data_IF_003401854734
#
_entry.id   IF_003401854734
#
_cell.length_a   1.000
_cell.length_b   1.000
_cell.length_c   1.000
_cell.angle_alpha   90.00
_cell.angle_beta   90.00
_cell.angle_gamma   90.00
#
_symmetry.space_group_name_H-M   'P 1'
#
loop_
_entity.id
_entity.type
_entity.pdbx_description
1 polymer ?
#
# COMPACT_ATOMS: atom_id res chain seq x y z
N UNK A 1 -9.11 11.31 -7.61
CA UNK A 1 -9.59 10.32 -6.94
C UNK A 1 -8.69 9.25 -6.68
N UNK A 2 -8.26 9.34 -5.99
CA UNK A 2 -6.47 8.20 -6.00
C UNK A 2 -7.03 7.03 -4.74
N UNK A 3 -6.57 5.43 -5.29
CA UNK A 3 -6.82 4.53 -4.69
C UNK A 3 -5.49 4.08 -3.79
N UNK A 4 -5.60 3.76 -2.33
CA UNK A 4 -4.15 3.39 -2.11
C UNK A 4 -4.51 2.49 -0.53
N UNK A 5 -3.94 2.01 -0.26
CA UNK A 5 -3.62 0.92 1.36
C UNK A 5 -3.61 1.98 2.30
N UNK A 6 -4.15 1.35 3.65
CA UNK A 6 -4.11 2.01 4.80
C UNK A 6 -2.51 2.13 4.81
N UNK A 7 -1.61 1.54 5.07
CA UNK A 7 -0.34 2.12 5.01
C UNK A 7 0.07 3.18 4.36
N UNK A 8 -0.47 3.84 3.13
CA UNK A 8 -0.05 5.20 2.75
C UNK A 8 -0.82 6.27 3.69
N UNK A 9 -2.29 5.86 4.12
CA UNK A 9 -3.05 7.03 4.93
C UNK A 9 -1.82 6.84 6.29
N UNK A 10 -2.03 6.21 6.81
CA UNK A 10 -0.65 6.22 7.56
C UNK A 10 0.16 7.03 7.68
N UNK A 11 0.87 7.12 6.42
CA UNK A 11 2.66 7.71 6.22
C UNK A 11 2.32 9.43 6.62
N UNK A 12 1.03 9.97 6.25
CA UNK A 12 0.44 10.81 6.11
C UNK A 12 1.12 11.63 7.39
N UNK A 13 1.19 11.15 8.67
CA UNK A 13 1.77 11.30 9.47
C UNK A 13 2.84 12.25 9.83
N UNK A 14 4.14 11.75 8.68
CA UNK A 14 4.93 11.92 8.81
C UNK A 14 5.17 13.14 7.84
N UNK A 15 5.55 14.49 8.41
CA UNK A 15 5.88 15.17 7.77
C UNK A 15 7.22 16.16 6.72
N UNK A 16 8.16 15.10 7.41
CA UNK A 16 9.23 14.39 6.68
C UNK A 16 9.36 14.14 5.25
N UNK A 17 8.19 13.39 4.90
CA UNK A 17 7.85 12.55 3.77
C UNK A 17 6.79 13.62 3.08
N UNK A 18 5.59 14.26 3.95
CA UNK A 18 4.23 14.32 3.22
C UNK A 18 4.60 16.09 3.46
N UNK A 19 4.72 17.13 2.77
CA UNK A 19 4.29 18.24 3.01
C UNK A 19 2.62 18.78 3.06
N UNK A 20 2.28 19.78 3.69
CA UNK A 20 0.78 20.13 3.61
C UNK A 20 -0.05 20.55 2.16
N UNK A 21 0.84 21.04 1.43
CA UNK A 21 0.90 20.83 -0.08
C UNK A 21 0.45 19.87 -0.74
N UNK A 22 1.55 18.78 -0.54
CA UNK A 22 1.03 17.44 -0.75
C UNK A 22 -0.20 16.66 -0.46
N UNK A 23 -0.27 16.76 0.60
CA UNK A 23 -1.78 16.36 1.38
C UNK A 23 -2.96 17.01 0.90
N UNK A 24 -2.68 18.54 0.51
CA UNK A 24 -4.21 19.06 0.05
C UNK A 24 -4.00 18.68 -1.32
N UNK A 25 -2.64 18.58 -2.44
CA UNK A 25 -3.20 18.44 -3.85
C UNK A 25 -3.73 16.78 -3.61
N UNK A 26 -3.50 15.79 -2.93
CA UNK A 26 -3.90 14.45 -3.04
C UNK A 26 -5.47 14.52 -2.61
N UNK A 27 -5.80 15.21 -1.35
CA UNK A 27 -6.86 14.99 -0.86
C UNK A 27 -8.14 16.08 -1.72
N UNK A 28 -7.54 16.72 -2.48
CA UNK A 28 -8.29 17.58 -3.10
C UNK A 28 -9.65 17.13 -3.80
N UNK A 29 -8.83 15.52 -4.59
CA UNK A 29 -9.68 14.57 -5.30
C UNK A 29 -10.52 13.91 -4.37
N UNK A 30 -10.06 13.33 -3.33
CA UNK A 30 -10.70 12.58 -2.41
C UNK A 30 -9.60 11.51 -3.01
N UNK A 31 -9.56 10.46 -1.43
CA UNK A 31 -8.85 9.25 -0.90
C UNK A 31 -10.07 8.13 -1.19
N UNK A 32 -9.64 7.08 -1.82
CA UNK A 32 -10.05 5.52 -1.40
C UNK A 32 -9.12 4.61 -0.75
N UNK A 33 -8.88 4.40 0.50
CA UNK A 33 -8.56 3.47 1.09
C UNK A 33 -8.77 2.17 1.13
N UNK A 34 -8.01 0.94 1.38
CA UNK A 34 -8.31 -0.65 1.04
C UNK A 34 -7.21 -0.43 2.78
N UNK A 35 -8.19 -1.10 3.69
CA UNK A 35 -7.74 -1.51 4.81
C UNK A 35 -6.98 -2.89 4.41
N UNK A 36 -5.76 -2.75 5.82
CA UNK A 36 -5.10 -3.56 5.73
C UNK A 36 -5.28 -4.12 6.93
N UNK A 37 -4.53 -5.62 7.12
CA UNK A 37 -4.17 -6.10 8.76
C UNK A 37 -2.91 -5.68 9.41
N UNK A 38 -3.29 -5.44 10.38
CA UNK A 38 -2.35 -4.61 11.44
C UNK A 38 -2.33 -3.68 11.69
N UNK A 39 -3.16 -2.83 10.59
CA UNK A 39 -3.35 -0.97 10.65
C UNK A 39 -4.32 -0.76 11.61
N UNK A 40 -4.77 0.02 12.19
CA UNK A 40 -5.76 0.90 12.79
C UNK A 40 -6.26 2.18 11.84
N UNK A 41 -7.54 1.59 11.41
CA UNK A 41 -8.20 2.58 10.75
C UNK A 41 -8.60 4.24 11.37
N UNK A 42 -9.04 3.44 12.72
CA UNK A 42 -9.09 4.78 13.41
C UNK A 42 -8.36 5.96 14.12
N UNK A 43 -6.91 4.90 14.28
CA UNK A 43 -5.92 5.63 14.20
C UNK A 43 -5.52 7.41 12.70
N UNK A 44 -5.47 6.17 11.88
CA UNK A 44 -5.36 6.97 10.50
C UNK A 44 -6.21 7.62 10.65
N UNK A 45 -7.38 8.01 10.82
CA UNK A 45 -8.86 8.76 10.10
C UNK A 45 -8.54 9.99 11.60
N UNK A 46 -7.59 9.69 12.70
CA UNK A 46 -7.63 10.44 13.97
C UNK A 46 -6.77 11.60 13.54
N UNK A 47 -5.66 11.53 12.23
CA UNK A 47 -4.53 12.57 12.06
C UNK A 47 -5.24 13.96 11.90
N UNK A 48 -4.61 14.91 12.40
CA UNK A 48 -5.65 16.48 12.06
C UNK A 48 -5.65 16.80 11.36
N UNK A 49 -3.91 16.34 10.36
CA UNK A 49 -3.75 16.93 8.98
C UNK A 49 -5.22 16.21 8.02
N UNK A 50 -5.83 15.49 8.47
CA UNK A 50 -7.38 14.93 7.54
C UNK A 50 -8.35 15.50 7.99
N UNK A 51 -7.95 16.27 9.03
CA UNK A 51 -9.68 17.04 9.49
C UNK A 51 -10.57 17.31 8.95
N UNK A 52 -9.85 18.60 7.82
CA UNK A 52 -10.67 19.31 6.94
C UNK A 52 -10.72 18.48 5.24
N UNK A 53 -10.54 16.91 5.16
CA UNK A 53 -10.85 16.42 3.74
C UNK A 53 -11.52 15.10 4.67
N UNK A 54 -12.11 14.71 5.54
CA UNK A 54 -12.50 13.37 6.35
C UNK A 54 -13.87 13.04 5.28
N UNK A 55 -14.70 13.93 4.84
CA UNK A 55 -15.67 13.41 3.74
C UNK A 55 -14.93 13.09 2.32
N UNK A 56 -13.73 13.11 2.62
CA UNK A 56 -12.95 13.01 1.12
C UNK A 56 -12.27 11.59 1.36
N UNK A 57 -12.45 11.04 2.39
CA UNK A 57 -11.52 9.83 2.82
C UNK A 57 -12.35 8.71 2.71
N UNK A 58 -12.72 8.01 1.36
CA UNK A 58 -13.35 6.57 1.74
C UNK A 58 -12.64 5.25 2.18
N UNK A 59 -13.17 4.89 2.75
CA UNK A 59 -12.53 3.56 3.87
C UNK A 59 -13.12 2.09 3.24
N UNK A 60 -12.71 1.47 2.53
CA UNK A 60 -13.24 -0.05 2.36
C UNK A 60 -13.49 -1.08 2.82
N UNK A 61 -14.45 -2.13 2.80
CA UNK A 61 -14.69 -2.66 4.06
C UNK A 61 -13.33 -3.24 3.89
N UNK A 62 -13.58 -4.74 5.17
CA UNK A 62 -11.96 -5.02 5.32
C UNK A 62 -12.20 -6.36 5.07
N UNK A 63 -13.30 -7.02 4.32
CA UNK A 63 -13.83 -8.10 3.58
C UNK A 63 -12.67 -8.80 2.27
N UNK A 64 -12.17 -7.67 2.07
CA UNK A 64 -11.20 -8.39 1.16
C UNK A 64 -9.49 -7.81 1.52
N UNK A 65 -9.15 -8.30 2.41
CA UNK A 65 -7.83 -7.90 3.11
C UNK A 65 -6.54 -8.14 1.89
N UNK A 66 -5.79 -7.17 1.85
CA UNK A 66 -4.36 -7.53 0.59
C UNK A 66 -3.46 -8.21 1.73
N UNK A 67 -3.33 -9.36 1.82
CA UNK A 67 -2.19 -10.31 2.32
C UNK A 67 -1.02 -10.13 1.61
N UNK A 68 -0.87 -9.98 0.38
CA UNK A 68 0.23 -10.26 -0.10
C UNK A 68 1.30 -8.59 -0.24
N UNK A 69 2.89 -8.99 -0.15
CA UNK A 69 3.29 -7.68 0.40
C UNK A 69 4.26 -8.22 -0.67
N UNK A 70 4.89 -6.94 -1.58
CA UNK A 70 6.07 -7.08 -3.11
C UNK A 70 7.56 -6.88 -1.77
N UNK A 71 7.26 -7.25 -0.61
CA UNK A 71 8.46 -7.67 0.40
C UNK A 71 8.54 -9.03 0.32
N UNK A 72 7.33 -9.92 0.78
CA UNK A 72 6.95 -11.17 0.72
C UNK A 72 7.58 -11.92 -0.68
N UNK A 73 7.03 -11.54 -1.77
CA UNK A 73 7.20 -11.91 -2.92
C UNK A 73 9.00 -11.38 -3.30
N UNK A 74 9.46 -10.80 -2.79
CA UNK A 74 11.05 -10.49 -3.27
C UNK A 74 11.49 -11.66 -2.22
N UNK A 75 11.37 -12.02 -1.25
CA UNK A 75 12.33 -12.64 -0.12
C UNK A 75 11.65 -13.97 -0.56
N UNK A 76 10.86 -14.40 -0.68
CA UNK A 76 10.58 -15.46 -1.11
C UNK A 76 11.32 -15.94 -2.50
N UNK A 77 11.55 -15.04 -3.65
CA UNK A 77 12.22 -15.08 -4.61
C UNK A 77 13.88 -15.20 -4.24
N UNK A 78 14.22 -14.22 -3.33
CA UNK A 78 15.47 -14.57 -3.28
C UNK A 78 15.89 -15.29 -2.35
N UNK A 79 14.43 -16.56 -1.61
CA UNK A 79 15.27 -17.33 -0.74
C UNK A 79 14.88 -18.75 -1.88
N UNK A 80 15.05 -18.23 -3.49
CA UNK A 80 14.64 -19.99 -3.79
C UNK A 80 13.57 -20.27 -3.70
N UNK A 81 12.59 -19.73 -3.00
CA UNK A 81 10.87 -20.49 -2.95
C UNK A 81 10.32 -20.06 -4.08
N UNK A 82 8.90 -20.53 -4.41
CA UNK A 82 8.00 -20.28 -5.22
C UNK A 82 6.93 -19.14 -4.65
N UNK A 83 6.75 -18.08 -5.35
CA UNK A 83 5.57 -17.01 -4.76
C UNK A 83 4.26 -17.31 -5.84
N UNK A 84 4.28 -18.77 -6.41
CA UNK A 84 2.80 -18.90 -7.28
C UNK A 84 2.33 -18.65 -6.69
N UNK A 85 0.91 -18.59 -6.83
CA UNK A 85 -0.44 -18.12 -6.78
C UNK A 85 -0.58 -16.55 -6.10
N UNK A 86 0.49 -15.92 -5.66
CA UNK A 86 0.26 -14.47 -4.80
C UNK A 86 -0.10 -13.46 -6.24
N UNK A 87 1.02 -13.70 -7.41
CA UNK A 87 1.26 -13.20 -8.34
C UNK A 87 0.29 -13.50 -9.47
N UNK A 88 -0.24 -13.03 -10.51
CA UNK A 88 -0.20 -13.63 -11.85
C UNK A 88 0.49 -14.30 -12.92
N UNK A 89 0.64 -15.43 -13.29
CA UNK A 89 1.29 -16.19 -13.87
C UNK A 89 2.26 -15.57 -14.75
N UNK A 90 1.92 -14.71 -15.63
CA UNK A 90 2.55 -13.75 -16.76
C UNK A 90 3.57 -13.17 -16.34
N UNK A 91 3.19 -12.16 -14.55
CA UNK A 91 3.67 -11.47 -13.99
C UNK A 91 4.98 -12.00 -13.29
N UNK A 92 4.75 -13.77 -12.97
CA UNK A 92 5.88 -14.72 -12.58
C UNK A 92 6.73 -15.15 -13.84
N UNK A 93 6.56 -15.08 -14.54
CA UNK A 93 7.39 -15.79 -15.91
C UNK A 93 7.93 -14.53 -16.49
N UNK A 94 7.51 -13.31 -16.13
CA UNK A 94 8.68 -12.47 -16.44
C UNK A 94 9.71 -12.19 -15.40
N UNK A 95 9.41 -12.19 -14.51
CA UNK A 95 10.36 -12.16 -13.31
C UNK A 95 11.49 -13.26 -13.46
N UNK A 96 10.89 -14.48 -13.99
CA UNK A 96 11.61 -15.48 -14.17
C UNK A 96 12.61 -15.19 -15.46
N UNK A 97 12.25 -15.12 -16.64
CA UNK A 97 12.85 -14.50 -18.08
C UNK A 97 13.69 -13.46 -17.77
N UNK A 98 13.85 -12.56 -16.62
CA UNK A 98 14.63 -11.34 -16.26
C UNK A 98 15.62 -11.75 -15.52
N UNK A 99 15.62 -12.94 -14.29
CA UNK A 99 16.31 -12.84 -13.34
C UNK A 99 15.99 -11.79 -12.31
N UNK A 100 14.99 -11.12 -12.26
CA UNK A 100 14.44 -10.40 -10.97
C UNK A 100 14.31 -10.81 -9.76
N UNK A 101 15.29 -9.89 -9.01
CA UNK A 101 15.01 -10.43 -6.95
C UNK A 101 15.31 -11.92 -7.21
N UNK A 102 16.47 -12.42 -7.74
CA UNK A 102 16.98 -13.25 -7.88
C UNK A 102 18.78 -13.48 -6.89
N UNK A 103 18.90 -12.12 -7.68
CA UNK A 103 20.22 -11.75 -7.17
C UNK A 103 20.55 -11.37 -5.83
N UNK A 104 21.51 -12.80 -4.60
CA UNK A 104 22.67 -12.10 -3.54
C UNK A 104 22.61 -13.76 -3.17
N UNK A 105 23.45 -14.03 -3.48
CA UNK A 105 24.85 -14.59 -2.53
C UNK A 105 25.52 -13.91 -1.76
#
# INVERSE_FOLDING_TARGET
LLACGMDLLAGFRDSDLWTDDDLERILRDGLVVMPREGTSTEEALSLPRLAPYRDRVHVLPYDNPNAVSSTLVRDLLRDGRSPRYLLPDDVLEYIYAHGLYMDHC
#
